data_IF_492956392349
#
_entry.id   IF_492956392349
#
_cell.length_a   1.000
_cell.length_b   1.000
_cell.length_c   1.000
_cell.angle_alpha   90.00
_cell.angle_beta   90.00
_cell.angle_gamma   90.00
#
_symmetry.space_group_name_H-M   'P 1'
#
loop_
_entity.id
_entity.type
_entity.pdbx_description
1 polymer ?
#
# COMPACT_ATOMS: atom_id res chain seq x y z
N UNK A 1 -16.88 -18.49 -5.34
CA UNK A 1 -17.83 -16.88 -5.34
C UNK A 1 -17.31 -15.91 -4.95
N UNK A 2 -16.64 -15.69 -3.57
CA UNK A 2 -15.75 -14.70 -3.04
C UNK A 2 -14.48 -14.39 -3.38
N UNK A 3 -14.00 -15.47 -3.80
CA UNK A 3 -12.22 -15.35 -4.27
C UNK A 3 -12.33 -14.82 -5.56
N UNK A 4 -13.23 -15.04 -6.52
CA UNK A 4 -13.71 -13.89 -8.29
C UNK A 4 -13.49 -12.66 -7.58
N UNK A 5 -14.53 -11.93 -6.60
CA UNK A 5 -14.69 -10.72 -6.29
C UNK A 5 -13.66 -10.12 -5.82
N UNK A 6 -13.52 -10.72 -5.01
CA UNK A 6 -11.50 -10.50 -4.14
C UNK A 6 -10.65 -10.22 -5.19
N UNK A 7 -10.43 -11.39 -6.08
CA UNK A 7 -9.35 -10.85 -7.25
C UNK A 7 -9.66 -10.25 -8.26
N UNK A 8 -10.75 -9.92 -8.54
CA UNK A 8 -10.96 -8.55 -9.33
C UNK A 8 -11.11 -7.54 -8.50
N UNK A 9 -11.03 -7.47 -7.40
CA UNK A 9 -11.02 -6.39 -6.34
C UNK A 9 -9.93 -5.67 -6.06
N UNK A 10 -8.49 -6.54 -6.28
CA UNK A 10 -7.42 -6.30 -6.03
C UNK A 10 -6.61 -6.01 -7.68
N UNK A 11 -7.16 -6.89 -8.48
CA UNK A 11 -6.45 -6.82 -9.90
C UNK A 11 -6.27 -5.47 -10.27
N UNK A 12 -5.21 -4.97 -10.99
CA UNK A 12 -4.64 -3.85 -11.58
C UNK A 12 -4.46 -2.46 -10.42
N UNK A 13 -4.56 -2.61 -9.41
CA UNK A 13 -3.86 -1.75 -8.20
C UNK A 13 -2.19 -1.62 -8.52
N UNK A 14 -1.22 -2.41 -9.04
CA UNK A 14 -0.65 -1.91 -8.76
C UNK A 14 0.28 -0.72 -10.21
N UNK A 15 -0.30 -1.25 -11.06
CA UNK A 15 -0.58 -0.53 -12.47
C UNK A 15 -1.31 0.61 -12.36
N UNK A 16 -2.02 1.27 -11.54
CA UNK A 16 -2.72 2.11 -10.64
C UNK A 16 -1.36 3.27 -10.29
N UNK A 17 -0.65 2.58 -8.97
CA UNK A 17 0.46 3.06 -8.91
C UNK A 17 1.51 3.66 -9.72
N UNK A 18 1.68 2.66 -10.31
CA UNK A 18 3.06 2.93 -11.95
C UNK A 18 2.54 3.76 -12.29
N UNK A 19 1.56 4.40 -13.05
CA UNK A 19 0.97 5.67 -13.63
C UNK A 19 0.90 6.73 -13.22
N UNK A 20 0.38 6.57 -11.54
CA UNK A 20 0.56 7.42 -10.48
C UNK A 20 2.36 8.11 -10.87
N UNK A 21 3.20 7.38 -10.50
CA UNK A 21 4.32 7.52 -10.24
C UNK A 21 5.11 7.98 -10.96
N UNK A 22 4.70 7.69 -13.02
CA UNK A 22 5.60 7.95 -13.93
C UNK A 22 4.89 9.35 -14.62
N UNK A 23 3.56 9.15 -14.62
CA UNK A 23 2.97 11.28 -14.56
C UNK A 23 2.94 11.52 -14.11
N UNK A 24 3.47 12.29 -13.44
CA UNK A 24 4.20 12.87 -12.07
C UNK A 24 2.81 14.89 -12.24
N UNK A 25 2.17 15.26 -11.38
CA UNK A 25 0.93 16.09 -11.55
C UNK A 25 0.12 15.69 -12.52
N UNK A 26 -0.21 14.50 -12.58
CA UNK A 26 -1.61 14.61 -13.29
C UNK A 26 -2.54 14.06 -12.05
N UNK A 27 -3.02 14.71 -11.32
CA UNK A 27 -4.28 14.68 -10.41
C UNK A 27 -4.79 13.06 -10.72
N UNK A 28 -5.54 13.07 -12.14
CA UNK A 28 -6.07 12.40 -12.64
C UNK A 28 -5.70 10.89 -11.73
N UNK A 29 -4.86 10.35 -12.05
CA UNK A 29 -3.78 9.19 -11.63
C UNK A 29 -3.68 8.88 -10.47
N UNK A 30 -3.45 9.90 -9.22
CA UNK A 30 -4.14 10.16 -8.54
C UNK A 30 -5.22 9.83 -7.51
N UNK A 31 -6.04 10.09 -8.07
CA UNK A 31 -7.64 10.15 -8.17
C UNK A 31 -8.04 8.45 -8.03
N UNK A 32 -7.87 8.52 -9.43
CA UNK A 32 -7.83 6.80 -9.84
C UNK A 32 -7.54 5.72 -9.05
N UNK A 33 -6.01 6.30 -8.02
CA UNK A 33 -5.45 5.19 -7.67
C UNK A 33 -6.45 5.05 -6.23
N UNK A 34 -6.94 6.47 -5.82
CA UNK A 34 -7.25 6.32 -4.19
C UNK A 34 -8.82 6.00 -4.37
N UNK A 35 -9.51 6.35 -6.16
CA UNK A 35 -11.10 5.68 -6.18
C UNK A 35 -11.17 4.03 -5.75
N UNK A 36 -9.60 3.31 -6.71
CA UNK A 36 -9.56 2.13 -6.07
C UNK A 36 -9.69 1.89 -4.78
N UNK A 37 -8.76 2.52 -3.89
CA UNK A 37 -8.69 2.11 -2.49
C UNK A 37 -9.84 2.18 -1.45
N UNK A 38 -10.53 2.89 -2.07
CA UNK A 38 -12.00 3.48 -1.56
C UNK A 38 -13.18 2.17 -1.93
N UNK A 39 -12.87 1.74 -2.94
CA UNK A 39 -13.38 0.34 -3.44
C UNK A 39 -12.70 -0.96 -2.24
N UNK A 40 -11.70 -0.97 -1.79
CA UNK A 40 -10.66 -1.97 -1.08
C UNK A 40 -11.44 -1.75 0.10
N UNK A 41 -11.61 -0.78 0.92
CA UNK A 41 -11.97 -0.13 2.04
C UNK A 41 -13.62 -0.39 2.12
N UNK A 42 -14.31 -0.21 1.53
CA UNK A 42 -15.68 -0.71 1.76
C UNK A 42 -16.15 -1.96 1.38
N UNK A 43 -14.77 -2.91 0.72
CA UNK A 43 -15.19 -4.34 0.72
C UNK A 43 -14.87 -4.57 2.04
N UNK A 44 -13.95 -4.32 2.85
CA UNK A 44 -13.14 -4.20 4.17
C UNK A 44 -14.32 -3.96 5.23
N UNK A 45 -14.84 -2.97 4.87
CA UNK A 45 -16.23 -2.53 5.61
C UNK A 45 -17.08 -3.63 5.94
N UNK A 46 -17.68 -3.81 4.82
CA UNK A 46 -18.67 -4.95 4.51
C UNK A 46 -18.30 -6.25 5.09
N UNK A 47 -17.15 -6.49 4.84
CA UNK A 47 -17.41 -7.84 5.24
C UNK A 47 -16.76 -7.65 6.76
N UNK A 48 -16.19 -7.12 7.33
CA UNK A 48 -15.93 -7.09 9.28
C UNK A 48 -14.72 -8.04 9.58
N UNK A 49 -13.97 -8.66 8.67
CA UNK A 49 -12.72 -9.49 9.12
C UNK A 49 -11.45 -9.28 8.83
N UNK A 50 -10.84 -9.63 9.75
CA UNK A 50 -9.28 -9.55 10.17
C UNK A 50 -8.74 -9.20 8.59
N UNK A 51 -8.87 -10.06 7.37
CA UNK A 51 -8.17 -10.05 6.40
C UNK A 51 -9.39 -10.15 5.29
N UNK A 52 -9.13 -9.99 3.92
CA UNK A 52 -9.72 -9.71 2.66
C UNK A 52 -10.76 -10.72 2.67
N UNK A 53 -10.77 -12.02 2.81
CA UNK A 53 -11.51 -13.20 2.84
C UNK A 53 -11.81 -13.59 4.29
N UNK A 54 -11.43 -13.10 5.18
CA UNK A 54 -11.64 -13.87 6.95
C UNK A 54 -10.11 -13.85 7.74
N UNK A 55 -10.73 -14.11 8.91
CA UNK A 55 -9.87 -13.51 9.78
C UNK A 55 -8.08 -14.60 9.90
N UNK A 56 -8.18 -15.53 8.90
CA UNK A 56 -6.94 -16.45 8.31
C UNK A 56 -6.57 -15.40 6.89
N UNK A 57 -5.42 -15.23 7.18
CA UNK A 57 -4.73 -14.55 5.91
C UNK A 57 -4.72 -15.45 4.87
N UNK A 58 -4.95 -14.98 3.26
CA UNK A 58 -4.90 -15.78 2.15
C UNK A 58 -4.13 -15.14 0.79
N UNK A 59 -4.13 -16.14 0.16
CA UNK A 59 -3.35 -15.67 -1.38
C UNK A 59 -3.18 -14.26 -1.36
N UNK A 60 -4.66 -13.62 -1.36
CA UNK A 60 -4.74 -12.05 -1.65
C UNK A 60 -4.18 -11.81 -0.76
N UNK A 61 -4.26 -11.49 0.70
CA UNK A 61 -3.52 -10.40 1.24
C UNK A 61 -1.87 -10.71 0.86
N UNK A 62 -1.53 -11.67 0.98
CA UNK A 62 0.26 -11.64 0.04
C UNK A 62 0.61 -11.00 -1.26
N UNK A 63 -0.75 -10.37 -2.25
CA UNK A 63 -0.34 -9.96 -3.00
C UNK A 63 -0.76 -8.23 -2.71
N UNK A 64 -2.12 -8.28 -1.63
CA UNK A 64 -2.17 -6.82 -1.82
C UNK A 64 -1.46 -6.16 -0.19
N UNK A 65 -0.58 -6.73 0.20
CA UNK A 65 0.05 -5.82 1.61
C UNK A 65 1.06 -5.38 0.96
N UNK A 66 2.28 -6.00 0.03
CA UNK A 66 3.40 -5.56 -0.36
C UNK A 66 2.60 -4.46 -1.46
N UNK A 67 1.35 -4.18 -2.04
CA UNK A 67 1.16 -3.39 -2.73
C UNK A 67 0.88 -2.00 -2.36
N UNK A 68 0.16 -1.99 -0.77
CA UNK A 68 -0.03 -0.85 0.04
C UNK A 68 1.16 -0.29 0.50
N UNK A 69 2.16 -1.08 0.82
CA UNK A 69 3.35 -0.37 0.93
C UNK A 69 4.21 -0.22 -0.02
N UNK A 70 4.12 -0.21 -1.03
CA UNK A 70 4.71 0.28 -1.77
C UNK A 70 4.25 1.97 -2.76
N UNK A 71 2.72 1.30 -2.45
CA UNK A 71 1.62 2.85 -2.61
C UNK A 71 1.82 3.91 -1.22
N UNK A 72 1.83 3.42 0.17
CA UNK A 72 2.48 4.60 1.32
C UNK A 72 3.79 5.02 1.03
N UNK A 73 4.90 4.41 0.79
CA UNK A 73 6.69 4.59 0.79
C UNK A 73 6.66 5.37 -0.78
N UNK A 74 6.18 5.04 -1.74
CA UNK A 74 6.62 5.74 -3.46
C UNK A 74 6.08 6.62 -3.13
N UNK A 75 4.56 6.40 -3.27
CA UNK A 75 3.14 7.27 -3.33
C UNK A 75 3.80 8.76 -2.60
N UNK A 76 3.93 8.84 -1.33
CA UNK A 76 4.70 9.88 -0.43
C UNK A 76 5.91 10.19 -1.35
N UNK A 77 6.78 9.53 -1.53
CA UNK A 77 8.28 10.27 -1.65
C UNK A 77 8.33 11.22 -3.15
N UNK A 78 7.28 10.36 -4.49
CA UNK A 78 7.81 10.86 -5.34
C UNK A 78 6.62 11.99 -5.77
N UNK A 79 5.60 12.34 -5.10
CA UNK A 79 4.24 12.90 -5.59
C UNK A 79 3.94 13.16 -4.14
N UNK A 80 3.53 13.17 -3.37
CA UNK A 80 3.27 13.87 -1.92
C UNK A 80 1.93 12.88 -1.58
N UNK A 81 1.55 11.81 -2.24
CA UNK A 81 0.26 10.82 -2.26
C UNK A 81 0.28 10.33 -0.60
N UNK A 82 -0.60 10.41 -0.03
CA UNK A 82 -1.02 9.80 1.14
C UNK A 82 -2.23 9.41 0.52
N UNK A 83 -2.56 8.03 1.78
CA UNK A 83 -3.77 7.12 1.76
C UNK A 83 -4.21 8.29 3.10
N UNK A 84 -6.04 8.48 2.52
CA UNK A 84 -6.84 9.15 3.11
C UNK A 84 -6.86 8.56 4.48
N UNK A 85 -6.92 9.39 5.64
CA UNK A 85 -7.55 8.77 6.78
C UNK A 85 -8.70 8.28 7.27
N UNK A 86 -10.27 8.64 6.23
CA UNK A 86 -11.03 8.20 6.23
C UNK A 86 -11.23 6.87 5.68
N UNK A 87 -10.01 6.38 4.77
CA UNK A 87 -10.37 4.98 4.73
C UNK A 87 -10.02 4.24 6.06
N UNK A 88 -10.80 4.38 7.06
CA UNK A 88 -10.41 3.37 8.17
C UNK A 88 -10.45 2.13 8.33
N UNK A 89 -11.19 1.27 7.43
CA UNK A 89 -10.94 -0.17 7.73
C UNK A 89 -9.87 -0.68 6.89
N UNK A 90 -9.56 0.15 5.89
CA UNK A 90 -8.36 0.00 5.17
C UNK A 90 -7.00 0.34 5.90
N UNK A 91 -6.94 1.31 6.94
CA UNK A 91 -6.28 1.41 8.07
C UNK A 91 -5.89 0.42 8.99
N UNK A 92 -6.69 -0.10 9.61
CA UNK A 92 -7.64 -1.34 10.53
C UNK A 92 -6.70 -2.69 9.63
N UNK A 93 -6.38 -2.52 8.41
CA UNK A 93 -6.08 -3.49 8.01
C UNK A 93 -4.66 -3.77 7.78
N UNK A 94 -3.71 -2.43 7.34
CA UNK A 94 -2.50 -2.22 7.62
C UNK A 94 -2.08 -2.27 8.67
N UNK A 95 -3.05 -1.87 10.39
CA UNK A 95 -2.17 -1.72 11.28
C UNK A 95 -1.88 -3.45 11.51
N UNK A 96 -2.96 -4.42 11.16
CA UNK A 96 -2.56 -5.94 11.24
C UNK A 96 -2.02 -6.34 10.49
N UNK A 97 -1.40 -6.27 9.18
CA UNK A 97 -0.09 -6.26 8.35
C UNK A 97 0.87 -6.04 8.92
N UNK A 98 1.03 -4.97 9.63
CA UNK A 98 2.25 -4.45 10.45
C UNK A 98 2.47 -5.48 11.58
N UNK A 99 1.49 -6.41 11.98
CA UNK A 99 1.44 -7.28 13.32
C UNK A 99 2.02 -8.75 12.91
N UNK A 100 1.79 -9.11 11.37
CA UNK A 100 2.35 -9.82 10.70
C UNK A 100 3.67 -10.18 10.47
N UNK A 101 4.46 -11.04 11.06
CA UNK A 101 5.86 -11.71 11.12
C UNK A 101 6.09 -12.06 10.04
N UNK A 102 5.45 -12.74 8.94
CA UNK A 102 5.50 -13.07 7.82
C UNK A 102 5.46 -11.36 6.70
N UNK A 103 4.50 -10.47 7.04
CA UNK A 103 4.84 -9.21 6.26
C UNK A 103 6.32 -8.64 6.69
N UNK A 104 6.57 -8.28 8.14
CA UNK A 104 7.52 -7.70 8.38
C UNK A 104 9.31 -8.34 8.50
N UNK A 105 8.90 -9.62 8.45
CA UNK A 105 10.62 -10.08 7.69
C UNK A 105 10.92 -10.32 6.30
N UNK A 106 9.88 -10.22 5.63
CA UNK A 106 9.80 -9.82 4.28
C UNK A 106 9.96 -8.88 3.59
N UNK A 107 9.17 -7.69 4.29
CA UNK A 107 8.89 -5.92 4.18
C UNK A 107 10.23 -5.43 3.37
N UNK A 108 10.39 -4.84 2.55
CA UNK A 108 12.13 -4.37 2.39
C UNK A 108 12.39 -3.12 2.88
N UNK A 109 12.90 -2.51 2.91
CA UNK A 109 13.33 -0.96 3.67
C UNK A 109 12.74 -0.20 2.52
N UNK A 110 12.53 1.35 3.14
CA UNK A 110 11.70 2.42 2.49
C UNK A 110 12.50 2.80 1.36
N UNK A 111 14.44 2.82 1.91
CA UNK A 111 14.76 3.16 0.71
C UNK A 111 15.17 2.15 -0.27
N UNK A 112 14.80 1.03 -0.24
CA UNK A 112 15.01 0.15 -1.27
C UNK A 112 13.70 -0.39 -1.95
N UNK A 113 12.36 0.27 -1.52
CA UNK A 113 11.31 0.23 -2.55
C UNK A 113 11.21 2.05 -3.44
N UNK A 114 11.83 2.74 -2.78
CA UNK A 114 12.35 4.39 -3.27
C UNK A 114 13.28 3.92 -4.55
N UNK A 115 14.46 3.19 -4.13
CA UNK A 115 15.49 3.37 -5.16
C UNK A 115 14.75 1.89 -6.13
N UNK A 116 14.07 1.20 -6.13
CA UNK A 116 13.65 0.46 -6.98
C UNK A 116 12.62 1.08 -8.78
N UNK A 117 12.35 2.04 -7.97
CA UNK A 117 11.07 3.28 -8.59
C UNK A 117 12.30 4.20 -9.27
N UNK A 118 13.33 4.37 -8.57
CA UNK A 118 14.24 5.18 -9.17
C UNK A 118 14.80 4.21 -10.17
N UNK A 119 15.37 3.30 -10.02
CA UNK A 119 15.75 2.48 -11.70
C UNK A 119 15.09 1.82 -12.60
N UNK A 120 13.42 2.00 -12.39
CA UNK A 120 12.83 2.05 -13.93
C UNK A 120 12.90 3.57 -14.20
N UNK A 121 12.74 4.43 -13.17
CA UNK A 121 12.51 6.14 -14.23
C UNK A 121 14.09 6.19 -14.93
N UNK A 122 14.65 5.49 -14.83
CA UNK A 122 15.94 5.81 -14.80
C UNK A 122 17.24 6.97 -14.16
N UNK A 123 16.57 7.23 -13.11
CA UNK A 123 17.30 7.56 -12.23
C UNK A 123 18.37 7.34 -11.73
N UNK A 124 19.48 7.61 -11.31
CA UNK A 124 21.12 7.62 -10.53
C UNK A 124 20.76 7.48 -9.27
N UNK A 125 20.58 7.46 -8.33
CA UNK A 125 21.29 7.24 -7.07
C UNK A 125 22.38 7.95 -6.68
N UNK A 126 22.34 8.48 -5.56
CA UNK A 126 23.47 9.41 -4.90
C UNK A 126 24.22 8.94 -3.96
N UNK A 127 25.44 8.78 -4.20
CA UNK A 127 26.29 8.18 -2.92
C UNK A 127 25.49 8.34 -1.35
N UNK A 128 25.25 9.80 -1.25
CA UNK A 128 24.65 9.57 0.58
C UNK A 128 23.56 8.47 0.58
N UNK A 129 22.90 8.57 -0.29
CA UNK A 129 21.29 7.22 -0.48
C UNK A 129 21.93 5.98 -0.36
N UNK A 130 23.00 5.87 -0.90
CA UNK A 130 23.09 4.40 -0.73
C UNK A 130 23.77 4.11 0.89
N UNK A 131 24.35 4.89 1.45
CA UNK A 131 24.55 4.69 3.24
C UNK A 131 23.36 5.16 4.14
N UNK A 132 22.32 5.25 3.75
CA UNK A 132 20.82 5.56 4.36
C UNK A 132 20.74 4.45 5.08
N UNK A 133 20.87 4.67 6.26
CA UNK A 133 20.17 3.94 7.81
C UNK A 133 18.63 3.02 6.84
N UNK A 134 18.58 1.76 6.91
CA UNK A 134 17.00 1.53 6.69
C UNK A 134 15.94 1.43 7.78
N UNK A 135 15.33 2.06 7.22
CA UNK A 135 14.01 2.41 7.62
C UNK A 135 12.27 1.62 7.21
N UNK A 136 11.61 1.92 7.96
CA UNK A 136 10.69 0.97 7.52
C UNK A 136 9.39 1.80 7.82
N UNK A 137 8.41 2.09 6.76
CA UNK A 137 7.27 2.47 7.45
C UNK A 137 6.38 1.68 7.73
N UNK A 138 5.75 2.18 9.29
CA UNK A 138 4.81 1.28 9.89
C UNK A 138 3.93 1.56 10.34
N UNK A 139 3.65 3.40 10.72
CA UNK A 139 3.05 4.67 11.18
C UNK A 139 1.71 4.22 10.94
N UNK A 140 0.94 4.33 11.85
CA UNK A 140 -0.81 4.41 11.56
C UNK A 140 -1.14 5.71 12.26
N UNK A 141 -1.85 6.29 11.70
CA UNK A 141 -2.43 7.69 11.58
C UNK A 141 -3.32 7.09 13.54
N UNK A 142 -2.98 8.12 14.23
CA UNK A 142 -3.29 8.39 15.42
C UNK A 142 -5.02 8.19 15.67
N UNK A 143 -5.63 9.09 14.78
CA UNK A 143 -7.06 9.27 14.55
C UNK A 143 -7.72 8.08 14.30
N UNK A 144 -6.99 6.81 14.16
CA UNK A 144 -7.61 5.78 13.37
C UNK A 144 -8.22 4.82 14.77
N UNK A 145 -9.93 4.63 14.79
CA UNK A 145 -9.83 3.47 16.23
C UNK A 145 -9.45 2.11 15.16
N UNK A 146 -9.15 1.54 16.37
CA UNK A 146 -8.61 0.01 16.15
C UNK A 146 -9.40 -0.85 16.78
N UNK A 147 -10.11 -0.31 17.70
CA UNK A 147 -11.17 -1.31 18.51
C UNK A 147 -12.82 -1.27 17.77
N UNK A 148 -12.72 -2.07 16.86
CA UNK A 148 -14.26 -2.27 16.37
C UNK A 148 -14.21 -3.48 16.26
#
# INVERSE_FOLDING_TARGET
>A
MQDKEVATLIENLYSKLKLMLLKRGDDSKAHALLAHLRKIDEHMRRKATRFLTGDTMCCFDCELMPRLQHIRVAGKYFVDFEIPKELSALWRYMYHMYQLDAFTQSCPADQDIINHYKLQQGMKMKKHEELETPTFTTSIPVDINLED
#
